data_IF_858564864355
#
_entry.id   IF_858564864355
#
_cell.length_a   1.000
_cell.length_b   1.000
_cell.length_c   1.000
_cell.angle_alpha   90.00
_cell.angle_beta   90.00
_cell.angle_gamma   90.00
#
_symmetry.space_group_name_H-M   'P 1'
#
loop_
_entity.id
_entity.type
_entity.pdbx_description
1 polymer ?
#
# COMPACT_ATOMS: atom_id res chain seq x y z
N UNK A 1 -8.68 -29.27 -84.52
CA UNK A 1 -7.76 -29.52 -83.26
C UNK A 1 -8.27 -27.70 -82.51
N UNK A 2 -9.14 -27.36 -81.32
CA UNK A 2 -8.70 -25.92 -81.27
C UNK A 2 -7.96 -26.55 -79.59
N UNK A 3 -6.54 -25.52 -80.14
CA UNK A 3 -5.80 -25.31 -78.80
C UNK A 3 -6.25 -24.45 -77.63
N UNK A 4 -6.94 -24.40 -76.48
CA UNK A 4 -6.93 -24.07 -75.41
C UNK A 4 -5.86 -23.62 -74.76
N UNK A 5 -5.74 -21.97 -74.65
CA UNK A 5 -4.53 -21.09 -73.95
C UNK A 5 -4.81 -21.52 -72.67
N UNK A 6 -4.11 -22.31 -71.67
CA UNK A 6 -3.83 -22.02 -70.32
C UNK A 6 -3.50 -20.85 -69.05
N UNK A 7 -3.28 -19.23 -69.81
CA UNK A 7 -3.25 -18.80 -69.28
C UNK A 7 -4.38 -17.83 -68.77
N UNK A 8 -4.84 -17.85 -67.60
CA UNK A 8 -5.66 -17.01 -66.65
C UNK A 8 -6.14 -17.16 -65.59
N UNK A 9 -5.12 -17.92 -64.92
CA UNK A 9 -5.26 -17.68 -63.02
C UNK A 9 -4.65 -16.58 -62.49
N UNK A 10 -5.75 -15.94 -62.50
CA UNK A 10 -5.35 -14.47 -61.27
C UNK A 10 -6.28 -14.20 -60.03
N UNK A 11 -5.27 -14.69 -59.28
CA UNK A 11 -6.55 -15.12 -58.00
C UNK A 11 -5.13 -14.29 -57.21
N UNK A 12 -4.47 -13.17 -57.21
CA UNK A 12 -3.57 -12.21 -56.44
C UNK A 12 -4.03 -11.26 -55.94
N UNK A 13 -5.55 -10.58 -56.34
CA UNK A 13 -6.08 -9.43 -55.60
C UNK A 13 -6.61 -9.88 -54.24
N UNK A 14 -7.14 -11.21 -54.15
CA UNK A 14 -8.02 -11.68 -52.96
C UNK A 14 -7.28 -11.93 -51.61
N UNK A 15 -6.00 -12.96 -51.82
CA UNK A 15 -4.76 -12.78 -50.97
C UNK A 15 -3.82 -11.28 -50.48
N UNK A 16 -4.15 -10.66 -51.32
CA UNK A 16 -3.00 -9.27 -50.97
C UNK A 16 -4.63 -8.68 -49.42
N UNK A 17 -5.55 -8.35 -50.45
CA UNK A 17 -6.99 -8.26 -49.02
C UNK A 17 -6.58 -8.86 -48.08
N UNK A 18 -6.48 -10.48 -48.08
CA UNK A 18 -7.03 -11.16 -47.02
C UNK A 18 -5.60 -10.81 -45.84
N UNK A 19 -4.33 -10.99 -46.40
CA UNK A 19 -3.04 -10.31 -46.03
C UNK A 19 -3.14 -9.49 -45.04
N UNK A 20 -3.70 -7.75 -45.71
CA UNK A 20 -3.99 -6.59 -44.77
C UNK A 20 -4.76 -6.91 -43.95
N UNK A 21 -6.21 -7.57 -44.32
CA UNK A 21 -7.15 -7.95 -43.11
C UNK A 21 -6.44 -8.48 -41.45
N UNK A 22 -5.76 -9.27 -42.03
CA UNK A 22 -4.94 -10.54 -40.97
C UNK A 22 -3.93 -9.22 -40.07
N UNK A 23 -3.04 -8.69 -40.91
CA UNK A 23 -2.10 -7.58 -40.60
C UNK A 23 -2.74 -6.68 -39.88
N UNK A 24 -3.74 -5.99 -39.94
CA UNK A 24 -4.58 -5.15 -39.55
C UNK A 24 -5.20 -5.53 -38.20
N UNK A 25 -6.07 -7.11 -37.95
CA UNK A 25 -6.45 -7.32 -36.90
C UNK A 25 -5.16 -7.93 -35.90
N UNK A 26 -4.08 -8.28 -36.46
CA UNK A 26 -3.05 -8.49 -35.36
C UNK A 26 -2.42 -7.28 -34.85
N UNK A 27 -2.11 -6.59 -35.36
CA UNK A 27 -1.72 -4.62 -35.18
C UNK A 27 -2.46 -3.77 -33.74
N UNK A 28 -4.35 -4.59 -34.19
CA UNK A 28 -4.61 -3.87 -33.07
C UNK A 28 -4.89 -5.28 -31.86
N UNK A 29 -5.28 -6.60 -32.12
CA UNK A 29 -4.82 -7.10 -30.58
C UNK A 29 -3.88 -6.78 -30.45
N UNK A 30 -2.28 -7.08 -30.78
CA UNK A 30 -1.36 -6.44 -30.16
C UNK A 30 -1.58 -4.85 -29.38
N UNK A 31 -2.22 -3.68 -29.93
CA UNK A 31 -2.27 -2.77 -29.27
C UNK A 31 -3.58 -2.82 -28.10
N UNK A 32 -4.19 -3.62 -28.14
CA UNK A 32 -5.17 -3.88 -27.20
C UNK A 32 -4.41 -4.98 -26.12
N UNK A 33 -3.44 -6.05 -25.97
CA UNK A 33 -2.97 -6.31 -25.17
C UNK A 33 -2.17 -5.55 -24.71
N UNK A 34 -0.93 -4.96 -25.35
CA UNK A 34 -0.27 -3.66 -24.90
C UNK A 34 -1.09 -2.91 -24.04
N UNK A 35 -2.09 -2.49 -24.21
CA UNK A 35 -2.90 -1.26 -23.16
C UNK A 35 -3.38 -2.38 -21.92
N UNK A 36 -4.06 -3.72 -22.24
CA UNK A 36 -4.14 -4.53 -21.18
C UNK A 36 -2.69 -4.64 -20.25
N UNK A 37 -2.01 -4.86 -21.14
CA UNK A 37 -0.94 -5.57 -20.13
C UNK A 37 -0.29 -4.00 -19.47
N UNK A 38 -0.60 -3.08 -20.13
CA UNK A 38 0.38 -1.80 -19.47
C UNK A 38 -0.74 -1.13 -18.33
N UNK A 39 -1.74 -1.50 -18.77
CA UNK A 39 -3.29 -0.97 -17.45
C UNK A 39 -2.46 -2.32 -16.08
N UNK A 40 -2.45 -3.35 -16.66
CA UNK A 40 -2.21 -4.07 -15.75
C UNK A 40 -0.58 -3.85 -14.49
N UNK A 41 -0.07 -3.38 -15.05
CA UNK A 41 1.56 -3.21 -14.85
C UNK A 41 1.44 -1.46 -14.39
N UNK A 42 0.93 -0.87 -14.30
CA UNK A 42 0.42 0.52 -13.74
C UNK A 42 -0.18 0.67 -12.25
N UNK A 43 0.51 0.69 -11.30
CA UNK A 43 -0.08 0.84 -9.77
C UNK A 43 0.14 -0.10 -9.26
N UNK A 44 -0.50 -0.43 -8.83
CA UNK A 44 -0.82 -1.76 -7.14
C UNK A 44 -0.02 -2.83 -7.83
N UNK A 45 -0.83 -3.17 -9.32
CA UNK A 45 -0.04 -4.62 -9.55
C UNK A 45 1.82 -4.57 -10.18
N UNK A 46 2.42 -3.50 -10.05
CA UNK A 46 3.71 -3.48 -10.21
C UNK A 46 4.22 -3.55 -9.05
N UNK A 47 3.92 -2.81 -8.19
CA UNK A 47 4.39 -2.62 -6.49
C UNK A 47 4.13 -3.80 -6.23
N UNK A 48 3.00 -4.71 -6.09
CA UNK A 48 3.08 -6.11 -6.06
C UNK A 48 4.16 -7.01 -6.36
N UNK A 49 4.81 -6.82 -7.68
CA UNK A 49 5.70 -7.62 -8.24
C UNK A 49 6.87 -7.55 -7.42
N UNK A 50 7.15 -6.07 -7.12
CA UNK A 50 8.63 -5.35 -6.49
C UNK A 50 8.23 -6.44 -5.34
N UNK A 51 7.19 -6.26 -4.52
CA UNK A 51 6.82 -6.23 -2.95
C UNK A 51 7.21 -8.35 -2.79
N UNK A 52 7.13 -8.96 -3.69
CA UNK A 52 7.63 -10.43 -4.20
C UNK A 52 9.25 -10.43 -4.06
N UNK A 53 9.84 -9.54 -5.53
CA UNK A 53 11.35 -9.82 -4.84
C UNK A 53 11.49 -9.22 -4.07
N UNK A 54 11.32 -7.83 -2.96
CA UNK A 54 11.58 -7.47 -1.73
C UNK A 54 11.76 -8.16 -0.95
N UNK A 55 10.22 -9.14 -0.80
CA UNK A 55 10.27 -10.36 0.51
C UNK A 55 11.16 -11.51 0.02
N UNK A 56 11.21 -11.76 -1.44
CA UNK A 56 12.42 -13.24 -2.01
C UNK A 56 13.96 -12.58 -1.14
N UNK A 57 14.12 -11.45 -1.04
CA UNK A 57 15.62 -11.16 -0.93
C UNK A 57 15.63 -9.29 0.08
N UNK A 58 15.26 -9.37 0.90
CA UNK A 58 15.04 -8.31 1.48
C UNK A 58 16.46 -7.47 1.90
N UNK A 59 17.78 -8.40 2.31
CA UNK A 59 19.02 -7.92 2.01
C UNK A 59 19.86 -7.34 0.58
N UNK A 60 19.51 -7.36 -0.57
CA UNK A 60 19.62 -7.33 -1.70
C UNK A 60 18.57 -6.27 -2.28
N UNK A 61 17.65 -5.55 -1.49
CA UNK A 61 17.17 -4.39 -1.50
C UNK A 61 16.68 -3.12 -0.62
N UNK A 62 17.89 -4.17 0.39
CA UNK A 62 17.95 -2.78 1.23
C UNK A 62 17.75 -1.59 0.88
N UNK A 63 18.57 -0.82 0.24
CA UNK A 63 17.68 0.23 -0.43
C UNK A 63 16.45 0.85 -0.84
N UNK A 64 15.37 -0.57 -1.15
CA UNK A 64 14.01 -0.17 -1.01
C UNK A 64 13.17 0.36 0.61
N UNK A 65 13.80 0.01 1.06
CA UNK A 65 13.10 -0.07 2.73
C UNK A 65 13.36 1.11 3.50
N UNK A 66 11.90 1.85 3.40
CA UNK A 66 12.46 2.87 4.66
C UNK A 66 12.48 2.82 6.09
N UNK A 67 12.97 3.40 6.75
CA UNK A 67 13.36 3.39 8.16
C UNK A 67 12.96 3.55 9.16
N UNK A 68 11.72 3.10 10.37
CA UNK A 68 11.41 2.95 11.21
C UNK A 68 12.56 4.35 12.42
N UNK A 69 11.04 5.24 13.28
CA UNK A 69 11.50 5.82 13.58
C UNK A 69 12.36 6.82 13.40
N UNK A 70 12.75 6.81 11.97
CA UNK A 70 13.74 7.84 11.57
C UNK A 70 12.52 8.79 11.01
N UNK A 71 13.54 9.88 10.49
CA UNK A 71 12.96 11.04 9.72
C UNK A 71 12.99 11.39 8.38
N UNK A 72 11.86 11.67 7.17
CA UNK A 72 12.58 11.92 6.11
C UNK A 72 12.37 13.41 6.00
N UNK A 73 13.96 13.60 5.37
CA UNK A 73 14.13 15.25 5.79
C UNK A 73 13.70 16.04 6.54
N UNK A 74 12.71 17.17 6.38
CA UNK A 74 11.74 18.35 7.09
C UNK A 74 10.55 17.62 7.29
N UNK A 75 10.49 15.89 7.24
CA UNK A 75 9.00 15.89 7.40
C UNK A 75 8.07 16.16 8.94
N UNK A 76 7.28 16.36 9.00
CA UNK A 76 6.74 16.22 10.74
C UNK A 76 6.69 14.98 11.35
N UNK A 77 6.28 14.12 10.53
CA UNK A 77 6.14 12.56 11.28
C UNK A 77 7.78 11.98 10.43
N UNK A 78 8.27 11.07 12.07
CA UNK A 78 8.61 9.79 12.11
C UNK A 78 8.44 8.51 10.80
N UNK A 79 9.27 7.70 10.11
CA UNK A 79 8.28 6.51 9.80
C UNK A 79 7.37 5.92 10.88
N UNK A 80 6.38 4.95 10.63
CA UNK A 80 6.11 4.49 11.58
C UNK A 80 6.54 3.13 11.93
N UNK A 81 7.24 2.42 10.60
CA UNK A 81 7.74 1.05 10.59
C UNK A 81 8.75 0.85 9.75
N UNK A 82 9.83 0.06 9.95
CA UNK A 82 10.84 -0.69 8.84
C UNK A 82 9.65 -1.34 7.61
N UNK A 83 10.53 -0.94 6.35
CA UNK A 83 9.56 -1.80 5.61
C UNK A 83 9.71 -1.48 3.64
N UNK A 84 9.31 -2.27 2.92
CA UNK A 84 9.14 -1.75 1.42
C UNK A 84 7.88 -1.30 1.30
N UNK A 85 6.99 -0.40 0.92
CA UNK A 85 5.73 0.06 0.41
C UNK A 85 5.54 -0.13 -0.73
N UNK A 86 4.15 -0.90 -0.46
CA UNK A 86 3.81 -2.11 -1.79
C UNK A 86 2.52 -1.69 -1.62
N UNK A 87 1.39 -1.37 -1.16
CA UNK A 87 -0.07 -0.24 -1.03
C UNK A 87 0.19 0.85 -0.66
N UNK A 88 -0.36 1.88 -1.69
CA UNK A 88 -0.43 3.16 -1.04
C UNK A 88 -1.49 3.52 -1.02
N UNK A 89 -1.36 5.23 -0.66
CA UNK A 89 -3.09 5.87 -0.42
C UNK A 89 -3.95 6.02 -1.86
N UNK A 90 -4.80 5.67 -2.01
CA UNK A 90 -5.73 5.97 -3.29
C UNK A 90 -5.68 4.47 -3.90
N UNK A 91 -4.67 3.45 -3.89
CA UNK A 91 -4.45 2.38 -4.61
C UNK A 91 -5.87 1.91 -5.08
N UNK A 92 -6.27 1.36 -5.74
CA UNK A 92 -8.01 0.69 -5.84
C UNK A 92 -7.64 -0.84 -6.35
N UNK A 93 -8.30 -1.71 -4.96
CA UNK A 93 -9.22 -2.73 -4.98
C UNK A 93 -9.86 -3.32 -6.24
N UNK A 94 -9.99 -4.68 -6.23
CA UNK A 94 -10.79 -4.92 -7.60
C UNK A 94 -12.00 -4.72 -6.93
N UNK A 95 -12.79 -4.87 -5.74
CA UNK A 95 -13.59 -4.29 -4.92
C UNK A 95 -14.10 -3.26 -5.94
N UNK A 96 -13.20 -2.18 -5.99
CA UNK A 96 -13.73 -0.63 -6.64
C UNK A 96 -12.92 0.31 -5.52
N UNK A 97 -13.17 -0.46 -4.27
CA UNK A 97 -12.35 0.07 -2.96
C UNK A 97 -11.05 1.40 -3.09
N UNK A 98 -10.94 2.28 -2.47
CA UNK A 98 -9.13 2.44 -2.23
C UNK A 98 -9.29 2.71 -1.10
N UNK A 99 -7.44 2.60 -1.19
CA UNK A 99 -6.56 1.82 -0.03
C UNK A 99 -6.71 3.16 1.11
N UNK A 100 -7.07 3.39 2.16
CA UNK A 100 -7.40 4.42 3.01
C UNK A 100 -5.70 5.34 3.60
N UNK A 101 -4.48 4.52 3.93
CA UNK A 101 -3.54 4.76 4.27
C UNK A 101 -2.61 3.88 3.62
N UNK A 102 -1.32 3.30 3.98
CA UNK A 102 -0.51 2.54 3.33
C UNK A 102 0.00 1.54 3.93
N UNK A 103 0.54 0.71 3.06
CA UNK A 103 0.91 -0.81 3.71
C UNK A 103 2.55 -0.58 3.60
N UNK A 104 3.27 -1.27 5.16
CA UNK A 104 4.51 -0.88 5.33
C UNK A 104 5.30 -2.66 5.45
N UNK A 105 6.17 -3.30 4.95
CA UNK A 105 5.82 -4.70 4.95
C UNK A 105 7.70 -5.23 5.01
N UNK A 106 7.81 -5.74 6.28
CA UNK A 106 8.94 -5.44 7.44
C UNK A 106 9.93 -6.18 6.24
N UNK A 107 11.26 -6.80 6.43
CA UNK A 107 12.14 -6.89 5.77
C UNK A 107 12.09 -8.76 6.17
N UNK A 108 11.90 -9.10 7.26
CA UNK A 108 11.23 -10.31 8.04
C UNK A 108 10.81 -11.45 7.40
N UNK A 109 9.52 -10.87 6.27
CA UNK A 109 8.42 -11.67 5.67
C UNK A 109 7.87 -12.31 7.02
N UNK A 110 6.68 -13.56 6.45
CA UNK A 110 5.68 -14.34 7.05
C UNK A 110 6.54 -15.26 8.45
N UNK A 111 8.09 -15.57 8.27
CA UNK A 111 9.30 -15.96 9.20
C UNK A 111 9.14 -15.32 10.35
N UNK A 112 9.03 -13.81 9.91
CA UNK A 112 9.60 -12.97 10.98
C UNK A 112 8.30 -12.62 11.55
N UNK A 113 7.02 -13.03 11.85
CA UNK A 113 5.93 -12.40 12.59
C UNK A 113 6.08 -11.89 13.85
N UNK A 114 6.20 -10.47 14.09
CA UNK A 114 5.94 -10.41 15.06
C UNK A 114 7.16 -9.74 15.94
N UNK A 115 8.37 -9.70 14.74
CA UNK A 115 9.75 -9.03 15.09
C UNK A 115 9.93 -7.84 14.29
N UNK A 116 9.09 -7.44 13.48
CA UNK A 116 9.33 -5.78 12.45
C UNK A 116 8.50 -4.80 13.52
N UNK A 117 9.64 -3.98 14.15
CA UNK A 117 8.98 -3.28 15.07
C UNK A 117 7.85 -1.75 14.43
N UNK A 118 6.87 -1.43 15.15
CA UNK A 118 6.17 -0.35 15.07
C UNK A 118 6.15 0.52 16.21
N UNK A 119 6.04 2.06 15.59
CA UNK A 119 6.95 3.45 16.49
C UNK A 119 5.55 4.25 16.18
N UNK A 120 5.27 5.10 17.25
CA UNK A 120 4.38 6.20 17.31
C UNK A 120 5.15 7.53 16.04
N UNK A 121 4.74 7.85 15.10
CA UNK A 121 4.53 8.53 14.19
C UNK A 121 5.37 10.14 14.73
N UNK A 122 4.68 10.42 15.48
CA UNK A 122 4.44 11.80 16.30
C UNK A 122 3.82 11.96 17.88
N UNK A 123 4.59 12.80 18.48
CA UNK A 123 4.30 12.78 19.40
C UNK A 123 1.96 12.60 19.54
N UNK A 124 1.75 12.23 20.55
CA UNK A 124 0.48 11.82 20.67
C UNK A 124 -0.36 11.47 21.77
N UNK A 125 -2.01 11.08 22.31
CA UNK A 125 -2.30 10.13 23.05
C UNK A 125 -3.08 8.87 22.48
N UNK A 126 -2.55 8.34 23.37
CA UNK A 126 -2.88 6.63 22.75
C UNK A 126 -4.17 6.01 23.23
N UNK A 127 -4.62 5.20 22.63
CA UNK A 127 -6.05 4.31 22.59
C UNK A 127 -5.84 3.47 22.17
N UNK A 128 -6.07 2.08 22.99
CA UNK A 128 -6.75 1.29 22.17
C UNK A 128 -8.15 0.62 22.32
N UNK A 129 -9.00 0.59 21.73
CA UNK A 129 -10.45 0.07 22.21
C UNK A 129 -10.49 -1.00 22.57
N UNK A 130 -11.53 -1.80 23.54
CA UNK A 130 -11.44 -2.62 24.61
C UNK A 130 -11.33 -4.32 23.60
N UNK A 131 -12.28 -4.29 22.50
CA UNK A 131 -12.26 -5.19 21.50
C UNK A 131 -10.84 -5.22 20.24
N UNK A 132 -10.10 -3.87 20.12
CA UNK A 132 -9.24 -4.12 19.28
C UNK A 132 -8.03 -5.20 19.78
N UNK A 133 -8.05 -5.95 18.74
CA UNK A 133 -6.75 -6.89 19.16
C UNK A 133 -5.43 -6.67 18.56
N UNK A 134 -5.72 -6.58 17.18
CA UNK A 134 -4.23 -5.76 16.45
C UNK A 134 -3.87 -4.29 15.90
N UNK A 135 -5.30 -3.46 16.89
CA UNK A 135 -5.35 -2.29 16.05
C UNK A 135 -4.97 -1.09 17.38
N UNK A 136 -4.51 -0.40 17.23
CA UNK A 136 -4.21 1.06 17.70
C UNK A 136 -4.25 2.46 17.23
N UNK A 137 -4.84 3.90 18.47
CA UNK A 137 -5.42 4.89 18.02
C UNK A 137 -3.91 5.82 18.52
N UNK A 138 -3.68 7.18 17.27
CA UNK A 138 -3.04 7.85 18.37
C UNK A 138 -3.49 9.27 18.22
N UNK A 139 -4.19 9.78 18.76
CA UNK A 139 -4.58 11.39 18.56
C UNK A 139 -3.62 12.45 18.84
N UNK A 140 -3.12 13.22 17.98
CA UNK A 140 -2.67 14.35 17.65
C UNK A 140 -3.51 15.07 17.74
N UNK A 141 -3.71 16.10 18.95
CA UNK A 141 -4.61 17.53 19.31
C UNK A 141 -4.62 18.86 17.93
N UNK A 142 -2.94 18.81 17.73
CA UNK A 142 -2.62 19.91 16.60
C UNK A 142 -1.99 19.53 15.83
N UNK A 143 -2.65 19.04 14.67
CA UNK A 143 -2.13 18.60 13.04
C UNK A 143 -0.74 19.35 12.59
N UNK A 144 0.22 18.87 12.49
CA UNK A 144 1.64 19.34 12.44
C UNK A 144 1.68 20.64 11.00
N UNK A 145 0.26 20.30 9.91
CA UNK A 145 0.46 20.60 8.73
C UNK A 145 -0.40 21.59 8.53
N UNK A 146 -1.47 21.73 9.40
CA UNK A 146 -2.92 22.12 9.15
C UNK A 146 -3.25 22.15 11.30
N UNK A 147 -2.54 23.42 12.26
CA UNK A 147 -3.01 23.77 13.50
C UNK A 147 -4.09 23.43 13.81
N UNK A 148 -4.79 24.02 13.23
CA UNK A 148 -6.37 24.11 13.58
C UNK A 148 -7.21 22.74 13.68
N UNK A 149 -6.46 21.65 13.14
CA UNK A 149 -7.21 20.63 12.62
C UNK A 149 -6.70 19.77 14.11
N UNK A 150 -7.52 18.55 14.36
CA UNK A 150 -7.27 17.40 15.25
C UNK A 150 -7.34 16.22 14.13
N UNK A 151 -6.26 15.45 14.55
CA UNK A 151 -5.83 14.32 13.16
C UNK A 151 -5.98 13.14 14.21
N UNK A 152 -5.95 11.94 13.75
CA UNK A 152 -5.53 10.29 14.61
C UNK A 152 -4.54 9.91 13.30
N UNK A 153 -3.90 8.88 14.10
CA UNK A 153 -2.91 7.98 13.53
C UNK A 153 -3.39 6.86 13.66
N UNK A 154 -3.60 5.65 12.78
CA UNK A 154 -4.38 4.63 12.89
C UNK A 154 -3.08 2.98 12.59
N UNK A 155 -2.86 2.57 13.65
CA UNK A 155 -1.84 1.46 13.49
C UNK A 155 -2.78 0.00 12.91
N UNK A 156 -2.78 -0.78 12.53
CA UNK A 156 -3.83 -2.20 12.28
C UNK A 156 -2.66 -3.41 11.88
N UNK A 157 -2.76 -4.19 12.09
CA UNK A 157 -2.48 -5.75 11.58
C UNK A 157 -1.53 -6.38 13.04
N UNK A 158 -1.44 -5.94 13.69
CA UNK A 158 -0.34 -6.08 15.28
C UNK A 158 -1.02 -7.36 15.56
N UNK A 159 -1.37 -8.08 15.27
CA UNK A 159 -1.64 -9.12 15.85
C UNK A 159 -0.81 -10.84 14.62
N UNK A 160 -0.88 -11.67 15.40
CA UNK A 160 -1.24 -13.35 14.82
C UNK A 160 -2.99 -13.56 14.77
N UNK A 161 -2.52 -14.68 13.21
CA UNK A 161 -4.09 -14.47 12.82
C UNK A 161 -5.11 -15.20 14.11
N UNK A 162 -4.56 -16.03 14.82
CA UNK A 162 -5.40 -16.10 16.26
C UNK A 162 -5.92 -14.97 17.06
N UNK A 163 -5.25 -13.79 16.38
CA UNK A 163 -5.90 -12.60 17.00
C UNK A 163 -5.06 -12.37 18.55
N UNK A 164 -3.75 -13.26 18.60
CA UNK A 164 -2.48 -12.62 19.57
C UNK A 164 -1.82 -11.47 19.52
N UNK A 165 -1.74 -10.75 20.25
CA UNK A 165 -1.46 -9.16 20.25
C UNK A 165 -0.07 -9.28 20.24
N UNK A 166 0.64 -8.18 19.35
CA UNK A 166 1.73 -7.72 19.50
C UNK A 166 1.85 -6.23 19.75
N UNK A 167 0.95 -5.60 20.21
CA UNK A 167 1.33 -4.51 20.38
C UNK A 167 1.53 -4.75 22.50
N UNK A 168 2.31 -3.58 22.65
CA UNK A 168 3.30 -3.64 23.88
C UNK A 168 2.35 -3.88 25.19
N UNK A 169 2.91 -4.52 26.06
CA UNK A 169 1.46 -4.78 27.15
C UNK A 169 1.41 -3.94 27.65
N UNK A 170 1.90 -2.59 27.99
CA UNK A 170 1.60 -1.39 27.93
C UNK A 170 0.71 -0.93 28.09
N UNK A 171 0.05 -1.13 27.08
CA UNK A 171 -1.04 -0.72 26.36
C UNK A 171 -1.69 -1.56 26.25
N UNK A 172 -2.29 -2.38 27.14
CA UNK A 172 -3.86 -3.22 27.27
C UNK A 172 -5.11 -3.20 26.59
N UNK A 173 -5.71 -3.50 26.06
CA UNK A 173 -7.47 -3.60 26.21
C UNK A 173 -7.96 -2.54 26.44
N UNK A 174 -8.36 -1.08 26.20
CA UNK A 174 -8.94 -0.61 27.43
C UNK A 174 -8.11 0.90 27.87
N UNK A 175 -7.30 0.82 27.25
CA UNK A 175 -5.72 1.94 27.13
C UNK A 175 -7.19 3.08 26.70
N UNK A 176 -6.56 4.03 27.16
CA UNK A 176 -7.40 5.39 26.68
C UNK A 176 -6.43 6.62 27.03
N UNK A 177 -6.65 7.39 26.32
CA UNK A 177 -5.23 8.43 26.04
C UNK A 177 -4.37 8.94 26.85
N UNK A 178 -3.93 8.11 26.80
CA UNK A 178 -2.24 7.45 27.55
C UNK A 178 -1.31 8.38 26.05
N UNK A 179 -0.29 9.23 26.97
CA UNK A 179 0.48 10.28 25.86
C UNK A 179 1.48 9.33 25.79
N UNK A 180 1.91 9.37 24.16
CA UNK A 180 3.42 8.86 23.95
C UNK A 180 4.11 9.69 23.01
N UNK A 181 5.77 9.76 23.19
CA UNK A 181 6.29 10.59 22.39
C UNK A 181 6.45 10.13 20.90
N UNK A 182 6.61 10.76 20.38
CA UNK A 182 7.43 10.53 18.67
C UNK A 182 8.39 9.27 18.84
N UNK A 183 8.54 7.97 18.71
CA UNK A 183 9.72 7.37 18.32
C UNK A 183 9.56 6.20 19.20
N UNK A 184 8.26 5.93 20.27
CA UNK A 184 7.49 5.18 21.33
C UNK A 184 7.78 3.88 20.47
N UNK A 185 8.39 2.24 20.62
CA UNK A 185 7.97 1.54 20.65
C UNK A 185 6.24 1.41 20.81
N UNK A 186 5.22 0.68 19.91
CA UNK A 186 4.00 0.66 20.00
C UNK A 186 3.68 -0.83 20.01
N UNK A 187 4.67 -1.36 19.39
CA UNK A 187 4.77 -3.08 18.98
C UNK A 187 5.06 -3.88 17.40
N UNK A 188 4.76 -4.33 17.11
CA UNK A 188 5.56 -5.38 16.46
C UNK A 188 4.38 -5.65 14.86
N UNK A 189 4.64 -5.99 13.43
CA UNK A 189 3.64 -6.23 12.64
C UNK A 189 3.24 -7.29 12.56
N UNK A 190 1.97 -7.24 12.25
CA UNK A 190 1.75 -9.13 12.26
C UNK A 190 0.68 -9.21 10.61
N UNK A 191 -0.37 -10.19 11.05
CA UNK A 191 -0.94 -10.32 9.62
C UNK A 191 -2.37 -10.87 10.02
N UNK A 192 -3.41 -10.18 10.98
CA UNK A 192 -4.33 -10.31 11.64
C UNK A 192 -5.36 -9.66 10.50
N UNK A 193 -6.24 -10.54 9.86
CA UNK A 193 -7.18 -9.74 9.07
C UNK A 193 -8.82 -10.52 9.95
N UNK A 194 -8.57 -10.76 10.87
CA UNK A 194 -9.54 -11.45 11.37
C UNK A 194 -10.57 -12.59 11.27
N UNK A 195 -9.68 -13.19 10.15
CA UNK A 195 -9.93 -14.18 9.30
C UNK A 195 -8.74 -15.20 10.01
N UNK A 196 -8.92 -16.40 10.83
CA UNK A 196 -7.34 -16.75 10.93
C UNK A 196 -7.41 -17.65 9.33
N UNK A 197 -8.38 -18.08 8.80
CA UNK A 197 -7.91 -19.12 7.26
C UNK A 197 -7.68 -18.42 6.27
N UNK A 198 -7.94 -17.09 6.75
CA UNK A 198 -7.72 -16.10 5.42
C UNK A 198 -6.24 -15.09 5.94
N UNK A 199 -5.72 -14.90 6.57
CA UNK A 199 -4.61 -13.79 7.26
C UNK A 199 -4.27 -13.01 5.86
N UNK A 200 -3.71 -11.62 6.29
CA UNK A 200 -3.25 -11.10 5.58
C UNK A 200 -1.71 -11.40 5.06
N UNK A 201 -1.18 -10.55 4.45
CA UNK A 201 0.43 -10.03 3.97
C UNK A 201 0.87 -9.37 5.70
N UNK A 202 1.98 -10.42 6.01
CA UNK A 202 2.54 -9.64 7.04
C UNK A 202 2.95 -7.73 6.70
N UNK A 203 2.39 -6.80 7.73
CA UNK A 203 2.53 -5.53 7.24
C UNK A 203 1.83 -4.76 8.38
N UNK A 204 2.35 -3.31 8.42
CA UNK A 204 1.95 -2.35 8.93
C UNK A 204 0.94 -2.17 8.50
N UNK A 205 -0.42 -1.53 8.29
CA UNK A 205 -1.46 -0.69 7.97
C UNK A 205 -1.27 0.78 8.40
N UNK A 206 -0.89 1.59 8.07
CA UNK A 206 -0.84 2.98 8.72
C UNK A 206 -1.77 3.88 7.60
N UNK A 207 -2.67 4.68 8.84
CA UNK A 207 -3.25 5.46 8.29
C UNK A 207 -3.58 6.69 8.96
N UNK A 208 -3.62 8.05 8.35
CA UNK A 208 -3.86 9.41 9.22
C UNK A 208 -5.25 9.87 9.18
N UNK A 209 -6.04 9.71 10.07
CA UNK A 209 -7.51 9.77 10.19
C UNK A 209 -8.02 11.48 10.45
N UNK A 210 -9.63 11.57 10.48
CA UNK A 210 -9.95 12.90 10.63
C UNK A 210 -10.22 12.89 11.75
N UNK A 211 -10.66 13.48 12.37
CA UNK A 211 -11.43 14.14 13.97
C UNK A 211 -12.81 14.35 13.14
N UNK A 212 -14.09 13.78 13.59
CA UNK A 212 -16.08 13.92 13.02
C UNK A 212 -15.88 15.57 13.80
N UNK A 213 -14.76 15.92 14.66
CA UNK A 213 -15.68 17.30 15.11
C UNK A 213 -15.77 17.21 16.75
N UNK A 214 -16.16 16.21 17.14
CA UNK A 214 -15.99 16.15 18.64
C UNK A 214 -15.02 15.24 19.14
N UNK A 215 -13.98 15.18 18.89
CA UNK A 215 -13.06 14.63 19.50
C UNK A 215 -12.75 13.20 19.61
N UNK A 216 -13.73 12.57 17.87
CA UNK A 216 -13.48 10.96 17.89
C UNK A 216 -12.83 11.16 16.41
N UNK A 217 -12.29 9.70 16.31
CA UNK A 217 -11.86 9.62 15.00
C UNK A 217 -13.36 9.42 14.05
N UNK A 218 -13.24 9.91 12.39
CA UNK A 218 -14.19 9.38 11.78
C UNK A 218 -13.86 7.53 11.47
N UNK A 219 -14.38 7.11 10.74
CA UNK A 219 -14.54 5.63 10.23
C UNK A 219 -12.87 5.74 9.45
N UNK A 220 -12.10 4.71 9.44
CA UNK A 220 -10.81 4.65 8.64
C UNK A 220 -10.64 3.91 8.05
N UNK A 221 -11.61 3.18 7.61
CA UNK A 221 -12.24 2.13 6.56
C UNK A 221 -12.59 3.09 5.10
N UNK A 222 -12.82 4.38 5.52
CA UNK A 222 -13.34 5.36 4.33
C UNK A 222 -12.76 6.59 3.88
N UNK A 223 -11.55 5.90 2.55
CA UNK A 223 -11.08 6.95 2.03
C UNK A 223 -11.25 8.46 2.03
N UNK A 224 -12.49 9.27 2.39
CA UNK A 224 -12.92 10.70 2.72
C UNK A 224 -13.05 10.70 3.74
N UNK A 225 -12.33 9.91 5.05
CA UNK A 225 -12.01 10.19 6.47
C UNK A 225 -11.15 9.91 6.64
N UNK A 226 -9.33 10.06 5.62
CA UNK A 226 -8.25 9.40 5.66
C UNK A 226 -7.19 10.50 4.86
N UNK A 227 -6.36 10.98 5.25
CA UNK A 227 -5.58 11.97 4.70
C UNK A 227 -4.31 11.33 4.01
N UNK A 228 -4.14 11.68 2.81
CA UNK A 228 -2.61 11.66 2.08
C UNK A 228 -1.60 11.35 2.96
N UNK A 229 -1.07 10.52 3.05
CA UNK A 229 -0.08 10.25 4.86
C UNK A 229 1.39 11.33 3.63
N UNK A 230 1.46 11.55 2.33
CA UNK A 230 3.08 11.69 1.82
C UNK A 230 3.54 13.03 2.16
N UNK A 231 2.60 14.23 2.50
CA UNK A 231 3.78 15.42 2.70
C UNK A 231 3.67 15.21 4.39
N UNK A 232 3.16 14.71 5.28
CA UNK A 232 3.61 14.05 6.81
C UNK A 232 5.07 13.27 7.30
N UNK A 233 4.76 11.98 5.98
CA UNK A 233 6.29 11.15 6.15
C UNK A 233 7.23 11.74 5.21
N UNK A 234 7.18 12.77 4.29
CA UNK A 234 8.41 13.47 3.29
C UNK A 234 8.58 12.55 2.22
N UNK A 235 8.09 11.61 1.94
CA UNK A 235 7.79 10.09 0.72
C UNK A 235 6.49 10.39 -0.10
N UNK A 236 6.54 10.24 -1.03
CA UNK A 236 5.51 10.25 -1.93
C UNK A 236 5.10 8.56 -1.59
N UNK A 237 3.76 8.66 -1.19
CA UNK A 237 2.73 7.61 -0.69
C UNK A 237 1.29 7.62 -1.47
N UNK A 238 1.31 7.79 -2.73
CA UNK A 238 -0.29 8.51 -2.87
C UNK A 238 0.29 7.34 -4.65
N UNK A 239 -1.09 6.65 -4.58
CA UNK A 239 -0.61 5.42 -5.83
C UNK A 239 -0.85 6.35 -7.14
N UNK A 240 -1.49 7.08 -6.90
CA UNK A 240 -1.96 8.46 -8.31
C UNK A 240 -0.68 9.36 -8.47
N UNK A 241 0.17 9.26 -8.02
CA UNK A 241 1.49 10.05 -8.25
C UNK A 241 2.88 9.51 -8.18
N UNK A 242 2.58 8.36 -7.15
CA UNK A 242 4.36 7.57 -7.04
C UNK A 242 4.12 6.74 -8.32
N UNK A 243 3.57 6.23 -9.51
CA UNK A 243 3.40 5.43 -10.43
C UNK A 243 4.56 4.05 -10.42
N UNK A 244 5.37 3.92 -10.93
CA UNK A 244 6.50 3.12 -10.89
C UNK A 244 7.61 2.83 -10.07
N UNK A 245 7.78 3.91 -8.94
CA UNK A 245 8.63 4.41 -8.40
C UNK A 245 8.63 3.70 -7.22
N UNK A 246 9.67 3.35 -6.66
CA UNK A 246 10.01 3.25 -5.15
C UNK A 246 9.95 4.36 -4.39
N UNK A 247 8.91 3.97 -2.78
CA UNK A 247 9.11 4.96 -2.29
C UNK A 247 10.46 5.00 -1.51
N UNK A 248 11.14 6.23 -1.31
CA UNK A 248 12.16 6.18 -0.52
C UNK A 248 12.34 8.17 0.10
N UNK A 249 13.08 7.82 0.73
CA UNK A 249 13.29 9.08 1.40
C UNK A 249 14.66 9.69 0.43
N UNK A 250 13.92 10.95 0.13
CA UNK A 250 15.13 11.81 -0.67
C UNK A 250 16.48 12.67 0.46
N UNK A 251 17.65 12.16 -0.31
CA UNK A 251 18.55 12.87 0.46
C UNK A 251 18.45 14.23 0.37
#
# INVERSE_FOLDING_TARGET
>A
MIHADPRNLRPKRTWRRAALILASFLIVVGIVAGCLISRRLRGSGYHFILLRQYLSDPEGHADWTLKGAERCQSAPFLMPSDGFVAFFYGDRYPSGRKHQGVDIFGPTGPAGIGETPIYAAYDGYLSRLPDWRSSLILRVPQDPLQPDRQIWLYYTHMADPQGRSFIQEEFPPGTFEVFVPAGRLLGFQGNYSADPDNPTGMHLHFSIVLDDGNGSFRNELEIRNTLDPSPYLGVELNGERIGMNIARCEE
#
